data_IF_396645834313
#
_entry.id   IF_396645834313
#
_cell.length_a   1.000
_cell.length_b   1.000
_cell.length_c   1.000
_cell.angle_alpha   90.00
_cell.angle_beta   90.00
_cell.angle_gamma   90.00
#
_symmetry.space_group_name_H-M   'P 1'
#
loop_
_entity.id
_entity.type
_entity.pdbx_description
1 polymer ?
#
# COMPACT_ATOMS: atom_id res chain seq x y z
N UNK A 1 -14.84 -19.94 12.55
CA UNK A 1 -14.10 -19.61 11.45
C UNK A 1 -14.71 -19.62 10.53
N UNK A 2 -15.43 -18.64 9.83
CA UNK A 2 -15.81 -18.40 8.56
C UNK A 2 -15.32 -18.17 7.60
N UNK A 3 -15.26 -19.02 6.37
CA UNK A 3 -14.71 -19.48 5.20
C UNK A 3 -15.26 -19.25 4.06
N UNK A 4 -15.23 -18.14 2.70
CA UNK A 4 -16.12 -18.78 1.78
C UNK A 4 -15.53 -20.07 0.93
N UNK A 5 -16.98 -20.38 0.66
CA UNK A 5 -16.81 -21.97 -0.13
C UNK A 5 -16.83 -22.07 -1.53
N UNK A 6 -15.54 -21.53 -2.30
CA UNK A 6 -15.73 -21.82 -3.27
C UNK A 6 -15.84 -22.73 -4.43
N UNK A 7 -15.09 -24.16 -3.08
CA UNK A 7 -15.13 -25.51 -3.88
C UNK A 7 -16.25 -26.69 -3.57
N UNK A 8 -17.67 -25.79 -3.45
CA UNK A 8 -18.71 -25.88 -2.76
C UNK A 8 -18.25 -27.29 -2.15
N UNK A 9 -17.30 -27.26 -0.95
CA UNK A 9 -17.53 -28.13 -0.05
C UNK A 9 -19.13 -28.04 0.80
N UNK A 10 -19.22 -29.58 1.32
CA UNK A 10 -20.37 -30.29 2.42
C UNK A 10 -19.88 -30.43 3.67
N UNK A 11 -21.04 -29.76 5.07
CA UNK A 11 -20.62 -29.76 5.96
C UNK A 11 -19.92 -31.41 6.15
N UNK A 12 -18.56 -31.58 6.86
CA UNK A 12 -18.49 -33.27 7.25
C UNK A 12 -17.13 -33.45 6.38
N UNK A 13 -17.17 -32.74 5.12
CA UNK A 13 -16.22 -32.66 4.70
C UNK A 13 -14.31 -32.52 5.08
N UNK A 14 -13.02 -32.52 4.94
CA UNK A 14 -12.18 -31.91 5.36
C UNK A 14 -11.16 -31.14 4.04
N UNK A 15 -11.27 -29.61 4.36
CA UNK A 15 -11.56 -28.69 3.73
C UNK A 15 -9.40 -28.14 3.57
N UNK A 16 -9.23 -28.09 2.52
CA UNK A 16 -8.08 -26.72 2.46
C UNK A 16 -8.34 -25.58 2.17
N UNK A 17 -7.88 -25.16 3.25
CA UNK A 17 -8.19 -23.37 3.65
C UNK A 17 -6.91 -22.55 3.23
N UNK A 18 -6.78 -21.89 2.37
CA UNK A 18 -6.02 -21.12 1.58
C UNK A 18 -5.82 -19.73 2.22
N UNK A 19 -5.05 -18.87 2.49
CA UNK A 19 -5.17 -17.92 2.92
C UNK A 19 -4.27 -17.13 1.57
N UNK A 20 -4.79 -16.52 0.43
CA UNK A 20 -4.16 -15.90 -0.66
C UNK A 20 -3.33 -14.63 -0.11
N UNK A 21 -2.14 -14.94 0.23
CA UNK A 21 -0.70 -14.17 0.48
C UNK A 21 0.23 -13.36 -0.63
N UNK A 22 -0.05 -13.36 -1.65
CA UNK A 22 -0.29 -12.55 -2.94
C UNK A 22 -0.55 -11.27 -2.87
N UNK A 23 -1.82 -11.02 -2.24
CA UNK A 23 -1.92 -9.68 -2.23
C UNK A 23 -1.69 -8.97 -1.29
N UNK A 24 -1.01 -9.47 -0.14
CA UNK A 24 -0.59 -8.70 0.72
C UNK A 24 1.26 -8.31 0.10
N UNK A 25 1.67 -9.41 -0.31
CA UNK A 25 3.10 -8.97 -0.72
C UNK A 25 3.32 -7.52 -1.52
N UNK A 26 1.81 -7.94 -2.87
CA UNK A 26 1.54 -6.48 -3.65
C UNK A 26 1.69 -5.28 -2.83
N UNK A 27 0.29 -5.35 -1.80
CA UNK A 27 -0.05 -4.09 -0.77
C UNK A 27 1.23 -3.63 -0.42
N UNK A 28 2.16 -4.62 -0.02
CA UNK A 28 3.46 -4.24 0.98
C UNK A 28 4.61 -3.43 0.30
N UNK A 29 4.48 -3.45 -0.98
CA UNK A 29 5.63 -2.91 -2.20
C UNK A 29 5.16 -1.58 -2.52
N UNK A 30 3.42 -1.45 -2.38
CA UNK A 30 3.10 0.05 -2.71
C UNK A 30 2.98 1.02 -1.27
N UNK A 31 2.87 0.16 -0.24
CA UNK A 31 2.85 0.91 1.11
C UNK A 31 4.41 1.75 1.00
N UNK A 32 5.35 0.36 1.02
CA UNK A 32 7.15 0.59 0.89
C UNK A 32 7.50 1.91 0.23
N UNK A 33 7.16 1.53 -1.56
CA UNK A 33 7.76 1.63 -2.82
C UNK A 33 7.31 3.18 -2.78
N UNK A 34 5.89 3.67 -2.82
CA UNK A 34 4.97 4.76 -3.19
C UNK A 34 5.78 5.62 -2.76
N UNK A 35 5.43 6.09 -1.45
CA UNK A 35 6.27 6.87 0.01
C UNK A 35 7.77 7.01 -0.56
N UNK A 36 8.33 6.20 -0.61
CA UNK A 36 9.95 6.40 -0.86
C UNK A 36 10.41 6.96 -2.16
N UNK A 37 9.31 6.81 -3.45
CA UNK A 37 9.47 7.21 -4.90
C UNK A 37 8.89 8.65 -4.26
N UNK A 38 7.81 9.16 -3.81
CA UNK A 38 7.46 10.49 -3.52
C UNK A 38 8.63 11.33 -2.83
N UNK A 39 9.23 10.61 -1.80
CA UNK A 39 10.62 11.82 -1.35
C UNK A 39 11.28 12.40 -2.46
N UNK A 40 12.06 11.51 -2.87
CA UNK A 40 13.32 11.73 -3.67
C UNK A 40 13.24 12.41 -4.99
N UNK A 41 11.60 12.31 -5.45
CA UNK A 41 10.84 13.10 -6.86
C UNK A 41 10.34 14.54 -6.15
N UNK A 42 10.10 14.49 -4.40
CA UNK A 42 9.58 15.62 -4.33
C UNK A 42 10.91 16.36 -3.53
N UNK A 43 11.73 15.86 -3.33
CA UNK A 43 13.29 16.75 -2.82
C UNK A 43 14.09 16.75 -4.31
N UNK A 44 14.06 16.10 -5.30
CA UNK A 44 14.98 16.72 -6.10
C UNK A 44 13.81 18.09 -7.14
N UNK A 45 12.62 17.88 -6.90
CA UNK A 45 11.76 19.10 -7.63
C UNK A 45 11.90 20.30 -6.75
N UNK A 46 11.84 19.83 -5.50
CA UNK A 46 12.17 21.53 -4.47
C UNK A 46 13.32 21.84 -4.89
N UNK A 47 14.68 21.00 -5.14
CA UNK A 47 15.80 21.55 -5.28
C UNK A 47 16.33 22.09 -6.95
N UNK A 48 15.58 21.29 -7.33
CA UNK A 48 16.27 21.85 -9.45
C UNK A 48 14.98 22.91 -9.99
N UNK A 49 13.71 22.49 -9.14
CA UNK A 49 12.72 23.39 -10.09
C UNK A 49 12.43 24.62 -9.17
N UNK A 50 12.52 24.08 -7.85
CA UNK A 50 11.25 25.58 -6.75
C UNK A 50 12.63 26.24 -6.59
N UNK A 51 14.23 25.99 -6.33
CA UNK A 51 15.23 26.56 -6.39
C UNK A 51 15.42 28.22 -6.81
N UNK A 52 15.20 27.71 -8.26
CA UNK A 52 15.30 28.32 -9.40
C UNK A 52 13.92 29.94 -9.39
N UNK A 53 12.67 29.54 -8.47
CA UNK A 53 11.85 30.03 -8.13
C UNK A 53 12.08 30.81 -7.12
N UNK A 54 12.24 30.39 -6.24
CA UNK A 54 12.72 30.73 -4.79
C UNK A 54 14.40 31.44 -4.41
N UNK A 55 15.01 31.83 -5.04
CA UNK A 55 16.40 32.34 -4.65
C UNK A 55 16.79 33.11 -3.60
N UNK A 56 15.87 33.72 -2.58
CA UNK A 56 16.48 33.74 -1.69
C UNK A 56 16.34 32.67 -0.26
N UNK A 57 15.85 31.28 -0.62
CA UNK A 57 15.68 30.57 -0.13
C UNK A 57 16.79 29.11 -0.31
N UNK A 58 17.38 28.55 0.69
CA UNK A 58 18.34 27.68 1.28
C UNK A 58 17.37 26.53 -0.08
N UNK A 59 18.37 25.97 -1.20
CA UNK A 59 17.69 24.41 -1.36
C UNK A 59 17.58 23.48 -1.55
N UNK A 60 18.56 23.39 0.07
CA UNK A 60 18.68 22.24 1.11
C UNK A 60 17.13 21.94 2.10
N UNK A 61 16.72 22.97 2.88
CA UNK A 61 15.46 23.80 3.06
C UNK A 61 14.23 22.75 2.17
N UNK A 62 14.53 23.22 1.08
CA UNK A 62 13.53 23.79 0.29
C UNK A 62 13.14 21.93 0.18
N UNK A 63 14.63 21.40 -0.61
CA UNK A 63 13.96 20.20 -0.88
C UNK A 63 13.59 19.42 0.01
N UNK A 64 13.89 19.45 1.40
CA UNK A 64 13.21 18.90 3.04
C UNK A 64 12.10 19.31 2.65
N UNK A 65 11.21 20.08 2.69
CA UNK A 65 9.89 20.43 2.65
C UNK A 65 9.18 19.83 1.50
N UNK A 66 9.78 19.95 0.21
CA UNK A 66 9.22 19.07 -0.83
C UNK A 66 8.90 17.81 -0.99
N UNK A 67 10.35 17.55 -0.47
CA UNK A 67 10.43 15.86 -0.41
C UNK A 67 9.72 15.75 0.60
N UNK A 68 9.46 15.86 2.37
CA UNK A 68 8.46 15.41 3.53
C UNK A 68 7.19 15.46 2.87
N UNK A 69 6.65 16.82 2.41
CA UNK A 69 5.66 17.52 1.91
C UNK A 69 4.72 16.25 1.29
N UNK A 70 5.85 15.64 -0.26
CA UNK A 70 5.36 14.53 -1.63
C UNK A 70 4.78 13.42 -0.32
N UNK A 71 6.23 12.79 0.48
CA UNK A 71 6.44 12.16 1.02
C UNK A 71 4.97 11.68 2.16
N UNK A 72 4.54 12.92 3.08
CA UNK A 72 3.33 12.60 3.82
C UNK A 72 2.33 12.85 2.54
N UNK A 73 1.49 13.32 2.31
CA UNK A 73 0.81 13.05 1.02
C UNK A 73 0.42 11.62 0.44
N UNK A 74 1.54 11.39 -0.49
CA UNK A 74 1.95 10.10 -0.47
C UNK A 74 1.39 8.90 0.85
N UNK A 75 1.80 8.90 1.62
CA UNK A 75 1.77 8.07 2.76
C UNK A 75 0.31 8.46 3.37
N UNK A 76 -0.20 9.09 3.62
CA UNK A 76 -1.71 9.75 3.54
C UNK A 76 -2.63 9.12 2.80
N UNK A 77 -2.37 9.14 2.12
CA UNK A 77 -3.19 8.09 0.64
C UNK A 77 -3.50 7.55 0.44
N UNK A 78 -2.61 6.52 0.74
CA UNK A 78 -1.71 4.91 0.82
C UNK A 78 -2.92 4.45 2.12
N UNK A 79 -2.72 5.43 3.37
CA UNK A 79 -2.54 5.03 4.52
C UNK A 79 -4.80 4.85 4.73
N UNK A 80 -5.24 6.02 4.22
CA UNK A 80 -6.60 6.17 3.13
C UNK A 80 -7.31 4.88 2.87
N UNK A 81 -6.58 4.81 1.52
CA UNK A 81 -6.80 3.89 0.52
C UNK A 81 -6.97 2.19 1.03
N UNK A 82 -6.05 2.41 2.16
CA UNK A 82 -5.61 0.76 2.87
C UNK A 82 -6.50 0.81 3.58
N UNK A 83 -7.18 1.18 4.89
CA UNK A 83 -7.84 1.52 5.44
C UNK A 83 -9.46 1.21 4.94
N UNK A 84 -9.54 1.82 3.87
CA UNK A 84 -10.80 1.47 2.92
C UNK A 84 -10.60 0.27 2.34
N UNK A 85 -9.38 -0.39 2.08
CA UNK A 85 -9.33 -1.69 1.41
C UNK A 85 -9.72 -2.78 2.07
N UNK A 86 -8.76 -2.44 3.61
CA UNK A 86 -9.03 -3.80 3.98
C UNK A 86 -10.79 -4.13 4.72
N UNK A 87 -11.43 -2.64 4.91
CA UNK A 87 -12.80 -3.26 4.92
C UNK A 87 -13.31 -3.97 3.81
N UNK A 88 -12.53 -4.17 2.62
CA UNK A 88 -13.73 -4.54 1.42
C UNK A 88 -12.91 -5.92 1.22
N UNK A 89 -11.81 -6.38 1.88
CA UNK A 89 -10.31 -7.76 1.27
C UNK A 89 -10.99 -8.00 2.73
N UNK A 90 -11.82 -8.12 3.57
CA UNK A 90 -11.86 -9.50 4.63
C UNK A 90 -10.82 -10.62 4.09
N UNK A 91 -10.00 -10.68 4.52
CA UNK A 91 -9.00 -12.16 4.38
C UNK A 91 -9.91 -13.23 5.00
N UNK A 92 -10.62 -13.39 4.11
CA UNK A 92 -11.82 -14.82 4.67
C UNK A 92 -11.07 -15.76 3.54
N UNK A 93 -10.82 -16.83 4.74
CA UNK A 93 -10.29 -18.10 4.06
C UNK A 93 -11.35 -18.30 2.81
N UNK A 94 -10.46 -18.98 1.97
CA UNK A 94 -11.19 -19.43 1.09
C UNK A 94 -11.11 -21.05 0.80
N UNK A 95 -11.97 -21.72 0.69
CA UNK A 95 -11.93 -23.23 0.79
C UNK A 95 -11.34 -23.48 -1.03
N UNK A 96 -10.58 -23.42 -1.06
CA UNK A 96 -9.85 -24.15 -2.43
C UNK A 96 -9.57 -25.61 -3.06
N UNK A 97 -9.72 -26.50 -1.99
CA UNK A 97 -10.30 -28.31 -2.48
C UNK A 97 -10.68 -28.87 -1.30
N UNK A 98 -11.26 -29.75 -1.51
CA UNK A 98 -11.53 -30.86 -0.49
C UNK A 98 -10.85 -32.00 -0.48
N UNK A 99 -10.33 -32.26 1.12
CA UNK A 99 -9.29 -33.58 1.09
C UNK A 99 -10.44 -34.23 1.42
N UNK A 100 -10.01 -35.54 1.10
CA UNK A 100 -11.29 -36.71 0.84
C UNK A 100 -11.64 -37.00 2.44
#
# INVERSE_FOLDING_TARGET
MDAVNKAGAKAGQRVRVVIKSYTYLKGSILVYGIPAIALIAGAVLGKEIFSRQFKDTDPDILSAIFGFGLFLIAFLGIKIWSLTAEKKTETKPVIEEILE
#
